data_IF_450431993329
#
_entry.id   IF_450431993329
#
_cell.length_a   1.000
_cell.length_b   1.000
_cell.length_c   1.000
_cell.angle_alpha   90.00
_cell.angle_beta   90.00
_cell.angle_gamma   90.00
#
_symmetry.space_group_name_H-M   'P 1'
#
loop_
_entity.id
_entity.type
_entity.pdbx_description
1 polymer ?
#
# COMPACT_ATOMS: atom_id res chain seq x y z
N UNK A 1 -12.94 -26.86 3.87
CA UNK A 1 -11.62 -26.43 5.01
C UNK A 1 -11.49 -25.32 5.03
N UNK A 2 -10.67 -24.68 6.70
CA UNK A 2 -10.37 -23.54 7.20
C UNK A 2 -9.42 -22.60 6.01
N UNK A 3 -8.71 -23.57 4.92
CA UNK A 3 -7.68 -23.04 4.14
C UNK A 3 -8.26 -22.72 2.93
N UNK A 4 -9.46 -23.07 2.49
CA UNK A 4 -10.60 -23.23 1.31
C UNK A 4 -11.67 -21.62 1.81
N UNK A 5 -11.37 -21.90 3.00
CA UNK A 5 -12.47 -20.14 3.14
C UNK A 5 -11.47 -19.55 3.38
N UNK A 6 -10.31 -19.22 4.18
CA UNK A 6 -9.46 -18.21 3.87
C UNK A 6 -9.05 -17.68 2.34
N UNK A 7 -8.80 -19.14 1.61
CA UNK A 7 -8.62 -18.48 0.10
C UNK A 7 -9.71 -17.97 -1.22
N UNK A 8 -11.03 -18.32 -0.43
CA UNK A 8 -12.23 -17.66 -1.07
C UNK A 8 -12.33 -16.34 -0.63
N UNK A 9 -12.07 -16.16 0.73
CA UNK A 9 -12.20 -14.80 1.24
C UNK A 9 -10.97 -14.18 0.65
N UNK A 10 -9.63 -14.31 0.20
CA UNK A 10 -8.64 -13.86 -0.12
C UNK A 10 -9.10 -13.41 -1.50
N UNK A 11 -9.41 -13.83 -2.60
CA UNK A 11 -10.25 -13.50 -3.57
C UNK A 11 -11.19 -12.61 -3.29
N UNK A 12 -11.90 -12.18 -2.48
CA UNK A 12 -13.22 -11.49 -2.19
C UNK A 12 -14.41 -11.47 -2.55
N UNK A 13 -14.37 -13.07 -2.24
CA UNK A 13 -16.11 -13.37 -2.22
C UNK A 13 -16.53 -13.09 -0.47
N UNK A 14 -17.62 -12.17 -1.03
CA UNK A 14 -18.43 -11.70 0.36
C UNK A 14 -19.62 -12.82 0.38
N UNK A 15 -19.96 -13.79 -0.24
CA UNK A 15 -20.52 -14.94 0.26
C UNK A 15 -20.13 -16.80 -0.49
N UNK A 16 -19.98 -16.51 0.89
CA UNK A 16 -19.58 -18.54 0.99
C UNK A 16 -20.77 -19.47 1.39
N UNK A 17 -20.88 -20.50 0.95
CA UNK A 17 -21.71 -21.59 1.46
C UNK A 17 -20.63 -22.64 1.50
N UNK A 18 -21.33 -24.05 2.11
CA UNK A 18 -20.35 -25.15 1.96
C UNK A 18 -20.17 -25.40 3.67
N UNK A 19 -20.02 -26.82 3.60
CA UNK A 19 -20.32 -28.16 4.86
C UNK A 19 -19.35 -27.69 6.11
N UNK A 20 -17.90 -26.75 5.36
CA UNK A 20 -17.58 -26.27 6.53
C UNK A 20 -17.94 -25.38 7.65
N UNK A 21 -19.13 -24.59 7.15
CA UNK A 21 -20.01 -24.00 7.64
C UNK A 21 -21.09 -24.68 8.47
N UNK A 22 -22.16 -25.14 7.98
CA UNK A 22 -22.66 -25.98 7.75
C UNK A 22 -23.54 -27.15 7.37
N UNK A 23 -23.60 -28.07 7.31
CA UNK A 23 -24.04 -29.45 6.48
C UNK A 23 -26.10 -28.83 6.31
N UNK A 24 -26.50 -29.34 5.47
CA UNK A 24 -27.80 -29.21 5.54
C UNK A 24 -28.37 -29.72 6.37
N UNK A 25 -29.57 -28.92 6.64
CA UNK A 25 -30.26 -28.83 8.06
C UNK A 25 -31.71 -29.04 7.83
N UNK A 26 -32.35 -30.06 9.08
CA UNK A 26 -33.87 -30.00 8.92
C UNK A 26 -34.42 -28.74 9.30
N UNK A 27 -35.65 -28.06 8.37
CA UNK A 27 -36.52 -26.66 8.90
C UNK A 27 -36.14 -26.43 10.28
N UNK A 28 -36.74 -27.08 11.29
CA UNK A 28 -36.53 -26.78 12.62
C UNK A 28 -35.65 -26.57 13.17
N UNK A 29 -34.54 -26.94 12.98
CA UNK A 29 -33.08 -27.13 13.32
C UNK A 29 -32.31 -25.88 12.76
N UNK A 30 -32.90 -25.05 11.33
CA UNK A 30 -31.87 -24.18 10.77
C UNK A 30 -33.26 -22.79 11.37
N UNK A 31 -34.35 -22.78 11.62
CA UNK A 31 -35.80 -21.96 12.14
C UNK A 31 -34.56 -21.93 13.31
N UNK A 32 -34.19 -22.76 14.24
CA UNK A 32 -33.60 -22.49 15.94
C UNK A 32 -32.05 -21.80 15.75
N UNK A 33 -31.59 -22.12 14.38
CA UNK A 33 -29.95 -21.51 13.82
C UNK A 33 -30.05 -20.19 13.78
N UNK A 34 -31.36 -19.66 13.16
CA UNK A 34 -31.50 -18.00 12.95
C UNK A 34 -32.08 -16.99 13.90
N UNK A 35 -32.70 -17.78 15.01
CA UNK A 35 -33.13 -17.57 16.29
C UNK A 35 -31.86 -17.53 17.05
N UNK A 36 -30.71 -17.56 16.64
CA UNK A 36 -29.66 -17.17 17.55
C UNK A 36 -29.04 -16.02 17.14
N UNK A 37 -29.13 -14.70 17.90
CA UNK A 37 -28.50 -13.66 17.18
C UNK A 37 -26.99 -13.81 16.87
N UNK A 38 -25.91 -14.44 18.11
CA UNK A 38 -25.13 -14.94 18.75
C UNK A 38 -24.21 -15.87 17.21
N UNK A 39 -25.27 -16.57 16.73
CA UNK A 39 -24.69 -17.18 15.49
C UNK A 39 -24.71 -16.45 14.01
N UNK A 40 -25.78 -15.44 14.35
CA UNK A 40 -25.94 -14.87 12.86
C UNK A 40 -24.63 -13.63 12.63
N UNK A 41 -23.91 -13.82 11.77
CA UNK A 41 -23.00 -12.46 11.28
C UNK A 41 -23.52 -11.74 10.49
N UNK A 42 -24.17 -9.93 11.40
CA UNK A 42 -24.82 -9.44 10.86
C UNK A 42 -23.97 -8.23 10.37
N UNK A 43 -22.66 -8.20 10.25
CA UNK A 43 -21.71 -7.57 9.97
C UNK A 43 -21.66 -7.60 8.24
N UNK A 44 -22.31 -8.41 7.44
CA UNK A 44 -22.56 -8.99 6.32
C UNK A 44 -23.49 -7.88 5.39
N UNK A 45 -24.41 -7.57 6.46
CA UNK A 45 -25.61 -6.54 5.79
C UNK A 45 -25.45 -5.13 6.15
N UNK A 46 -24.09 -4.35 6.67
CA UNK A 46 -24.32 -3.29 6.87
C UNK A 46 -23.07 -2.18 6.08
N UNK A 47 -24.07 -2.32 4.65
CA UNK A 47 -23.15 -0.82 3.83
C UNK A 47 -23.24 0.16 3.91
N UNK A 48 -24.00 0.66 5.31
CA UNK A 48 -24.28 2.03 5.73
C UNK A 48 -23.46 2.55 6.15
N UNK A 49 -22.06 2.41 7.04
CA UNK A 49 -21.02 3.21 7.26
C UNK A 49 -19.93 3.02 6.54
N UNK A 50 -19.38 3.93 5.45
CA UNK A 50 -18.13 4.02 4.70
C UNK A 50 -16.99 4.61 6.21
N UNK A 51 -16.77 3.38 6.62
CA UNK A 51 -15.55 3.40 7.40
C UNK A 51 -14.69 4.49 6.75
N UNK A 52 -13.84 4.53 7.38
CA UNK A 52 -12.29 5.05 7.08
C UNK A 52 -11.47 4.15 6.48
N UNK A 53 -11.23 3.96 5.52
CA UNK A 53 -9.65 3.11 4.82
C UNK A 53 -8.29 2.74 5.80
N UNK A 54 -8.14 2.66 6.58
CA UNK A 54 -6.89 2.24 7.01
C UNK A 54 -5.92 1.82 6.50
N UNK A 55 -4.64 2.73 6.33
CA UNK A 55 -3.73 1.90 5.14
C UNK A 55 -2.97 0.45 6.05
N UNK A 56 -3.01 0.59 7.39
CA UNK A 56 -2.34 -0.60 8.22
C UNK A 56 -2.81 -1.42 7.99
N UNK A 57 -4.86 -1.73 8.03
CA UNK A 57 -5.33 -2.87 8.13
C UNK A 57 -5.52 -3.77 6.95
N UNK A 58 -5.24 -2.72 5.62
CA UNK A 58 -4.92 -3.08 4.44
C UNK A 58 -4.14 -3.69 4.17
N UNK A 59 -2.57 -3.30 4.33
CA UNK A 59 -1.44 -4.12 4.31
C UNK A 59 -1.57 -5.61 5.28
N UNK A 60 -2.08 -5.39 6.51
CA UNK A 60 -1.92 -6.54 7.14
C UNK A 60 -2.91 -7.79 7.17
N UNK A 61 -3.98 -7.66 6.36
CA UNK A 61 -4.85 -8.25 5.35
C UNK A 61 -4.68 -9.32 4.74
N UNK A 62 -3.55 -9.30 4.13
CA UNK A 62 -3.04 -10.29 2.43
C UNK A 62 -4.30 -9.60 1.78
N UNK A 63 -4.89 -8.79 1.80
CA UNK A 63 -5.92 -8.37 0.67
C UNK A 63 -5.55 -8.30 -0.46
N UNK A 64 -3.94 -7.44 -0.22
CA UNK A 64 -3.71 -7.22 -1.54
C UNK A 64 -2.63 -7.57 -2.11
N UNK A 65 -2.80 -8.77 -2.78
CA UNK A 65 -2.37 -9.70 -4.32
C UNK A 65 -1.41 -8.23 -4.88
N UNK A 66 -0.60 -8.90 -5.49
CA UNK A 66 0.65 -7.92 -6.33
C UNK A 66 -0.04 -7.60 -7.09
N UNK A 67 -1.15 -7.95 -8.01
CA UNK A 67 -1.85 -7.38 -8.91
C UNK A 67 -2.41 -6.18 -8.46
N UNK A 68 -3.34 -6.46 -7.83
CA UNK A 68 -3.78 -5.66 -6.80
C UNK A 68 -3.33 -3.85 -6.79
N UNK A 69 -2.11 -4.23 -5.97
CA UNK A 69 -1.11 -3.26 -5.30
C UNK A 69 -0.31 -2.39 -6.49
N UNK A 70 0.02 -3.42 -7.63
CA UNK A 70 0.32 -3.29 -9.36
C UNK A 70 -0.91 -2.08 -9.52
N UNK A 71 -2.04 -2.42 -10.20
CA UNK A 71 -3.05 -1.73 -10.51
C UNK A 71 -3.88 -0.38 -10.08
N UNK A 72 -3.70 -0.56 -8.75
CA UNK A 72 -4.41 1.28 -7.59
C UNK A 72 -3.53 1.62 -7.35
N UNK A 73 -2.57 1.38 -6.95
CA UNK A 73 -1.89 2.15 -6.43
C UNK A 73 -0.92 3.40 -6.90
N UNK A 74 -0.73 2.91 -8.32
CA UNK A 74 0.40 3.83 -8.96
C UNK A 74 1.68 3.01 -8.28
N UNK A 75 2.61 4.27 -8.63
CA UNK A 75 4.39 3.71 -8.36
C UNK A 75 4.29 4.11 -6.92
N UNK A 76 4.66 2.74 -5.99
CA UNK A 76 4.46 2.35 -4.58
C UNK A 76 5.94 2.06 -4.06
N UNK A 77 6.00 2.18 -3.04
CA UNK A 77 7.28 1.67 -2.21
C UNK A 77 6.68 1.42 -0.78
N UNK A 78 7.61 0.57 0.10
CA UNK A 78 7.50 0.57 1.67
C UNK A 78 9.04 0.27 1.85
N UNK A 79 9.29 0.62 3.31
CA UNK A 79 10.44 0.91 3.77
C UNK A 79 10.24 0.93 5.04
N UNK A 80 11.38 0.49 5.58
CA UNK A 80 11.90 0.30 7.45
C UNK A 80 13.23 1.36 7.54
N UNK A 81 12.83 1.67 8.59
CA UNK A 81 14.01 2.89 9.21
C UNK A 81 14.03 2.44 10.55
N UNK A 82 15.58 2.02 11.05
CA UNK A 82 16.05 1.37 11.90
C UNK A 82 17.53 1.86 11.72
N UNK A 83 18.23 2.52 12.93
CA UNK A 83 18.70 3.05 13.55
C UNK A 83 19.14 4.75 12.84
N UNK A 84 18.28 5.14 12.03
CA UNK A 84 18.60 6.14 11.25
C UNK A 84 18.82 5.71 9.65
N UNK A 85 18.57 4.81 9.19
CA UNK A 85 19.37 3.96 8.26
C UNK A 85 17.85 3.87 7.35
N UNK A 86 17.98 3.77 6.46
CA UNK A 86 16.40 3.88 5.39
C UNK A 86 16.46 3.01 4.33
N UNK A 87 16.11 1.57 4.58
CA UNK A 87 15.96 0.33 3.59
C UNK A 87 14.88 0.40 3.30
N UNK A 88 14.78 0.43 1.90
CA UNK A 88 13.49 0.06 0.93
C UNK A 88 13.15 -1.77 0.70
N UNK A 89 12.07 -1.85 1.90
CA UNK A 89 11.36 -3.69 1.69
C UNK A 89 10.36 -4.12 0.50
N UNK A 90 10.09 -3.03 -0.19
CA UNK A 90 9.26 -3.36 -1.61
C UNK A 90 8.97 -2.10 -2.29
N UNK A 91 8.72 -2.64 -3.65
CA UNK A 91 8.49 -1.66 -4.74
C UNK A 91 7.61 -2.34 -5.20
N UNK A 92 6.28 -1.55 -6.00
CA UNK A 92 5.30 -1.90 -7.02
C UNK A 92 5.78 -1.81 -8.24
N UNK A 93 5.68 -2.74 -9.30
CA UNK A 93 5.85 -2.69 -10.64
C UNK A 93 5.51 -1.16 -11.05
N UNK A 94 4.99 -0.65 -10.87
CA UNK A 94 4.59 0.80 -11.29
C UNK A 94 6.02 1.34 -10.90
N UNK A 95 6.58 1.20 -9.83
CA UNK A 95 7.31 1.91 -9.53
C UNK A 95 8.72 1.87 -10.52
N UNK A 96 9.11 0.55 -10.62
CA UNK A 96 9.84 0.16 -11.72
C UNK A 96 9.73 1.03 -12.89
N UNK A 97 8.82 0.94 -13.58
CA UNK A 97 8.40 1.53 -15.08
C UNK A 97 8.23 3.15 -15.01
N UNK A 98 8.35 3.84 -13.70
CA UNK A 98 8.42 4.85 -13.10
C UNK A 98 10.01 5.59 -13.47
N UNK A 99 10.79 4.37 -12.74
CA UNK A 99 12.14 3.93 -12.90
C UNK A 99 12.57 3.99 -14.78
N UNK A 100 11.70 3.53 -15.74
CA UNK A 100 12.19 2.96 -17.05
C UNK A 100 13.15 1.65 -16.80
N UNK A 101 12.69 1.06 -16.08
CA UNK A 101 13.04 -0.24 -15.93
C UNK A 101 11.86 -1.40 -16.06
N UNK A 102 12.40 -2.07 -17.22
CA UNK A 102 11.40 -3.07 -17.76
C UNK A 102 10.91 -4.16 -16.83
N UNK A 103 9.78 -4.77 -17.35
CA UNK A 103 9.36 -6.19 -16.77
C UNK A 103 10.99 -7.55 -16.98
N UNK A 104 11.35 -8.09 -15.69
CA UNK A 104 12.77 -9.16 -16.15
C UNK A 104 13.69 -8.53 -15.74
N UNK A 105 13.98 -6.87 -15.69
CA UNK A 105 15.18 -6.12 -15.54
C UNK A 105 15.25 -5.98 -14.08
N UNK A 106 14.18 -6.14 -13.16
CA UNK A 106 14.01 -6.07 -11.80
C UNK A 106 15.34 -6.44 -10.94
N UNK A 107 16.01 -8.03 -11.12
CA UNK A 107 16.81 -8.35 -10.54
C UNK A 107 18.43 -7.29 -10.51
N UNK A 108 18.11 -6.91 -11.45
CA UNK A 108 19.65 -6.18 -11.77
C UNK A 108 19.49 -4.63 -11.13
N UNK A 109 18.76 -4.27 -10.54
CA UNK A 109 18.55 -3.07 -10.02
C UNK A 109 18.76 -3.09 -8.58
N UNK A 110 19.43 -2.45 -7.78
CA UNK A 110 19.34 -2.31 -6.00
C UNK A 110 18.54 -1.11 -5.66
N UNK A 111 17.44 -1.42 -5.69
CA UNK A 111 16.17 -0.90 -4.38
C UNK A 111 16.61 -0.18 -3.35
N UNK A 112 17.89 -0.66 -2.33
CA UNK A 112 18.20 -0.24 -1.30
C UNK A 112 18.90 0.44 -1.93
N UNK A 113 19.82 0.96 -2.70
CA UNK A 113 20.74 1.73 -2.84
C UNK A 113 20.03 3.75 -2.70
N UNK A 114 19.30 3.38 -3.21
CA UNK A 114 18.43 5.26 -3.45
C UNK A 114 19.18 5.67 -4.38
N UNK A 115 20.29 5.33 -5.36
CA UNK A 115 21.16 5.48 -6.55
C UNK A 115 20.09 6.54 -7.37
N UNK A 116 18.77 6.28 -7.23
CA UNK A 116 17.86 6.63 -8.17
C UNK A 116 17.50 8.24 -7.27
N UNK A 117 17.33 8.81 -6.60
CA UNK A 117 17.60 9.90 -5.57
C UNK A 117 18.76 10.45 -5.69
N UNK A 118 18.48 12.06 -6.22
CA UNK A 118 19.88 12.65 -6.38
C UNK A 118 20.06 12.90 -4.84
N UNK A 119 21.99 13.00 -5.08
CA UNK A 119 22.34 12.90 -3.80
C UNK A 119 22.31 13.97 -2.88
N UNK A 120 22.37 15.22 -3.45
CA UNK A 120 21.70 16.48 -2.86
C UNK A 120 20.30 16.64 -1.93
N UNK A 121 19.22 15.69 -2.67
CA UNK A 121 18.15 15.52 -1.69
C UNK A 121 18.04 14.45 -1.00
N UNK A 122 18.65 13.77 -0.90
CA UNK A 122 18.98 12.55 0.07
C UNK A 122 18.71 12.84 1.76
N UNK A 123 19.31 13.84 1.77
CA UNK A 123 18.98 14.28 3.04
C UNK A 123 17.69 15.12 3.47
N UNK A 124 17.01 15.42 2.29
CA UNK A 124 15.43 16.25 2.50
C UNK A 124 14.73 14.59 2.46
N UNK A 125 14.81 13.79 1.79
CA UNK A 125 14.35 12.95 1.43
C UNK A 125 14.13 12.17 3.25
N UNK A 126 15.39 12.10 3.61
CA UNK A 126 15.29 11.73 5.23
C UNK A 126 14.92 12.94 6.31
N UNK A 127 14.74 13.47 6.31
CA UNK A 127 13.62 14.93 6.67
C UNK A 127 12.29 14.65 6.32
N UNK A 128 11.72 14.34 5.16
CA UNK A 128 10.52 13.68 5.04
C UNK A 128 10.22 12.68 5.95
N UNK A 129 11.00 11.28 6.24
CA UNK A 129 10.21 10.34 7.29
C UNK A 129 10.67 10.72 8.65
N UNK A 130 11.40 11.78 9.13
CA UNK A 130 11.11 11.98 10.24
C UNK A 130 9.96 12.86 10.28
N UNK A 131 9.81 14.19 9.40
CA UNK A 131 8.39 14.56 9.45
C UNK A 131 7.07 13.15 9.51
N UNK A 132 6.90 12.67 8.38
CA UNK A 132 5.82 11.80 8.55
C UNK A 132 6.01 10.72 10.20
N UNK A 133 6.90 10.66 10.24
CA UNK A 133 7.09 10.14 12.36
C UNK A 133 6.46 11.28 13.20
N UNK A 134 6.89 12.32 12.99
CA UNK A 134 6.47 13.27 14.33
C UNK A 134 5.40 13.86 13.90
N UNK A 135 4.18 13.65 12.68
CA UNK A 135 3.58 14.27 12.69
C UNK A 135 2.49 14.34 13.23
N UNK A 136 1.75 15.55 13.60
CA UNK A 136 0.29 14.56 14.80
C UNK A 136 -0.35 14.76 13.30
N UNK A 137 -0.83 14.66 12.35
CA UNK A 137 -1.46 14.53 11.10
C UNK A 137 -1.43 13.61 10.79
N UNK A 138 -2.20 12.02 11.43
CA UNK A 138 -2.07 11.04 10.84
C UNK A 138 -1.09 10.39 10.45
N UNK A 139 0.75 10.59 10.95
CA UNK A 139 1.59 10.05 10.07
C UNK A 139 1.80 9.97 8.70
N UNK A 140 1.46 11.32 8.41
CA UNK A 140 1.53 11.44 7.11
C UNK A 140 2.36 12.99 6.46
N UNK A 141 3.40 13.09 5.51
CA UNK A 141 4.15 14.29 4.98
C UNK A 141 4.08 13.91 3.34
N UNK A 142 4.30 14.99 2.97
CA UNK A 142 4.84 15.26 1.09
C UNK A 142 6.02 15.70 0.89
N UNK A 143 6.19 15.78 -0.39
CA UNK A 143 7.56 16.58 -0.87
C UNK A 143 7.62 16.37 -2.36
N UNK A 144 8.41 17.56 -2.63
CA UNK A 144 9.11 17.09 -4.55
C UNK A 144 10.76 16.72 -4.43
N UNK A 145 10.75 15.56 -5.01
CA UNK A 145 12.32 15.18 -5.23
C UNK A 145 12.30 14.89 -6.84
N UNK A 146 13.54 15.04 -6.73
CA UNK A 146 14.38 14.54 -8.16
C UNK A 146 14.80 12.69 -8.14
N UNK A 147 13.92 11.83 -8.90
CA UNK A 147 14.21 10.74 -9.45
C UNK A 147 15.23 10.45 -10.61
N UNK A 148 16.43 9.84 -10.55
CA UNK A 148 17.35 9.99 -12.20
C UNK A 148 16.36 8.06 -12.80
N UNK A 149 16.18 8.21 -13.86
CA UNK A 149 15.58 7.13 -14.49
C UNK A 149 17.41 6.16 -14.67
N UNK A 150 16.92 5.09 -14.70
CA UNK A 150 17.83 4.05 -15.43
C UNK A 150 18.41 4.46 -16.99
N UNK A 151 17.74 5.26 -17.84
CA UNK A 151 18.62 6.40 -18.88
C UNK A 151 19.49 7.43 -18.69
N UNK A 152 19.31 8.11 -17.37
CA UNK A 152 20.38 9.03 -17.05
C UNK A 152 19.55 10.42 -16.67
N UNK A 153 17.73 9.77 -17.37
CA UNK A 153 16.91 11.32 -17.41
C UNK A 153 16.48 11.73 -15.91
N UNK A 154 16.95 12.79 -15.37
CA UNK A 154 15.80 13.12 -14.08
C UNK A 154 14.48 13.49 -14.33
N UNK A 155 13.67 13.20 -13.83
CA UNK A 155 12.12 13.55 -13.83
C UNK A 155 11.82 13.88 -12.10
N UNK A 156 10.85 15.05 -11.98
CA UNK A 156 10.34 15.49 -10.81
C UNK A 156 9.13 14.49 -10.45
N UNK A 157 9.37 13.86 -8.89
CA UNK A 157 8.11 12.88 -8.52
C UNK A 157 7.94 13.80 -7.26
N UNK A 158 6.54 13.38 -6.98
CA UNK A 158 5.82 14.00 -6.06
C UNK A 158 5.59 12.72 -4.69
N UNK A 159 5.60 13.46 -3.82
CA UNK A 159 6.05 11.73 -2.67
C UNK A 159 4.82 12.47 -1.74
N UNK A 160 4.29 11.43 -1.25
CA UNK A 160 3.30 10.79 0.22
C UNK A 160 3.76 10.00 0.84
N UNK A 161 4.23 10.60 1.95
CA UNK A 161 4.95 9.38 2.84
C UNK A 161 3.78 9.28 4.05
N UNK A 162 3.94 8.12 4.41
CA UNK A 162 2.83 7.71 5.39
C UNK A 162 3.51 6.59 6.39
N UNK A 163 3.60 6.95 7.90
CA UNK A 163 4.41 6.37 8.53
C UNK A 163 2.80 5.38 9.27
N UNK A 164 3.79 3.68 9.14
CA UNK A 164 2.79 2.68 9.43
C UNK A 164 2.65 2.49 11.13
N UNK A 165 4.22 2.17 11.17
CA UNK A 165 3.67 1.80 12.78
C UNK A 165 5.54 1.67 13.20
N UNK A 166 5.55 1.91 14.46
CA UNK A 166 6.96 1.24 14.47
C UNK A 166 6.82 -0.12 15.57
N UNK A 167 7.63 -1.25 15.57
CA UNK A 167 7.69 -2.64 16.09
C UNK A 167 9.33 -2.62 16.75
N UNK A 168 9.82 -2.71 17.76
CA UNK A 168 11.09 -3.01 18.27
C UNK A 168 11.97 -2.31 17.68
N UNK A 169 12.44 -0.65 17.23
CA UNK A 169 12.87 0.24 16.73
C UNK A 169 12.65 0.10 15.45
N UNK A 170 11.84 -0.68 14.71
CA UNK A 170 11.68 -0.52 13.05
C UNK A 170 10.23 0.11 13.21
N UNK A 171 10.94 1.52 12.25
CA UNK A 171 9.97 2.58 11.95
C UNK A 171 9.61 1.96 10.52
N UNK A 172 7.93 1.48 10.08
CA UNK A 172 7.63 0.84 8.67
C UNK A 172 7.28 2.42 8.06
N UNK A 173 7.30 2.52 6.85
CA UNK A 173 6.37 3.43 5.95
C UNK A 173 6.05 3.12 4.76
N UNK A 174 4.99 3.86 3.69
CA UNK A 174 4.58 3.54 2.99
C UNK A 174 4.73 5.34 1.91
N UNK A 175 5.22 4.45 0.46
CA UNK A 175 5.06 6.35 -0.19
C UNK A 175 3.94 5.57 -1.31
N UNK A 176 3.21 6.85 -1.77
CA UNK A 176 2.77 6.92 -3.02
C UNK A 176 3.59 8.09 -3.75
N UNK A 177 3.82 7.93 -5.37
CA UNK A 177 4.57 8.51 -5.71
C UNK A 177 3.92 9.02 -7.12
N UNK A 178 4.32 10.04 -7.63
CA UNK A 178 3.81 10.27 -9.00
C UNK A 178 4.91 11.05 -9.72
N UNK A 179 4.71 11.15 -10.99
CA UNK A 179 5.46 11.86 -12.05
C UNK A 179 4.99 13.06 -12.09
N UNK A 180 5.65 14.10 -11.44
CA UNK A 180 4.67 15.28 -11.68
C UNK A 180 5.71 16.29 -12.91
N UNK A 181 6.70 15.74 -13.41
CA UNK A 181 7.20 16.73 -14.29
C UNK A 181 6.35 17.13 -15.81
N UNK A 182 5.33 16.57 -16.24
CA UNK A 182 4.57 16.51 -17.11
C UNK A 182 3.62 17.95 -16.67
N UNK A 183 3.12 17.97 -15.04
CA UNK A 183 2.32 18.84 -14.96
C UNK A 183 3.18 20.04 -14.17
N UNK A 184 4.25 20.21 -13.80
CA UNK A 184 4.84 21.35 -13.63
C UNK A 184 4.94 21.67 -14.86
N UNK A 185 5.89 21.22 -16.17
CA UNK A 185 5.58 21.79 -17.41
C UNK A 185 4.56 22.63 -17.93
N UNK A 186 3.71 21.91 -18.12
CA UNK A 186 2.50 23.06 -18.24
C UNK A 186 1.98 23.68 -16.89
N UNK A 187 2.08 23.88 -16.28
CA UNK A 187 1.82 24.85 -15.51
C UNK A 187 3.02 26.77 -15.60
N UNK A 188 3.81 26.19 -16.10
CA UNK A 188 5.14 26.96 -16.56
C UNK A 188 4.43 27.47 -17.64
N UNK A 189 4.16 26.85 -18.91
CA UNK A 189 4.12 27.09 -19.70
C UNK A 189 2.38 28.08 -20.01
N UNK A 190 1.43 27.62 -18.92
CA UNK A 190 0.40 28.60 -18.33
C UNK A 190 0.62 29.79 -17.67
N UNK A 191 1.31 30.29 -17.21
CA UNK A 191 2.21 31.82 -16.35
C UNK A 191 2.40 32.25 -17.09
N UNK A 192 2.76 32.13 -18.52
CA UNK A 192 3.30 33.31 -19.35
C UNK A 192 2.41 33.46 -20.45
#
# INVERSE_FOLDING_TARGET
TRKQEHFVRDLGCRYTQGFYYYKPLPVDEFEELLSDEKRLDHHGLIYKQVEPLHVREFIDSGFFGDTMLNSILGPAAFYDMYEGQINTMRVNEQYFYLLGINPGEEEEYDTHSWEHVSEDEREYMKELFEKAYSSDHAGETDGFLHFRKRNGENILVYVRLFFLREKDGHRQFYSSIMDATAFMKKLQETAH
#
